data_IF_504078903532
#
_entry.id   IF_504078903532
#
_cell.length_a   1.000
_cell.length_b   1.000
_cell.length_c   1.000
_cell.angle_alpha   90.00
_cell.angle_beta   90.00
_cell.angle_gamma   90.00
#
_symmetry.space_group_name_H-M   'P 1'
#
loop_
_entity.id
_entity.type
_entity.pdbx_description
1 polymer ?
#
# COMPACT_ATOMS: atom_id res chain seq x y z
N UNK A 1 -29.99 41.79 -31.05
CA UNK A 1 -30.30 41.58 -29.65
C UNK A 1 -28.91 42.77 -28.91
N UNK A 2 -29.16 43.88 -28.58
CA UNK A 2 -28.49 44.88 -27.60
C UNK A 2 -28.24 44.49 -25.93
N UNK A 3 -29.51 43.77 -25.35
CA UNK A 3 -29.40 43.19 -23.71
C UNK A 3 -29.81 42.18 -23.60
N UNK A 4 -29.54 41.32 -22.88
CA UNK A 4 -29.84 40.02 -22.47
C UNK A 4 -29.85 40.39 -20.89
N UNK A 5 -31.26 40.20 -20.18
CA UNK A 5 -31.98 40.06 -18.91
C UNK A 5 -32.12 38.66 -18.28
N UNK A 6 -31.22 38.45 -17.49
CA UNK A 6 -31.17 37.37 -16.28
C UNK A 6 -31.94 37.47 -15.05
N UNK A 7 -33.29 36.59 -15.68
CA UNK A 7 -34.39 37.07 -14.19
C UNK A 7 -34.26 36.43 -12.91
N UNK A 8 -33.79 34.82 -13.63
CA UNK A 8 -33.53 33.68 -12.59
C UNK A 8 -31.96 33.29 -12.66
N UNK A 9 -31.44 33.10 -11.56
CA UNK A 9 -30.08 32.24 -11.74
C UNK A 9 -30.20 30.64 -11.97
N UNK A 10 -29.49 30.17 -13.05
CA UNK A 10 -29.27 28.97 -13.60
C UNK A 10 -28.34 28.08 -12.77
N UNK A 11 -28.66 26.50 -12.32
CA UNK A 11 -28.21 25.96 -11.45
C UNK A 11 -26.77 25.39 -12.22
N UNK A 12 -26.16 25.11 -13.54
CA UNK A 12 -25.30 25.10 -14.26
C UNK A 12 -24.96 26.51 -14.63
N UNK A 13 -22.90 26.92 -14.91
CA UNK A 13 -22.14 27.53 -15.55
C UNK A 13 -22.72 27.43 -16.65
N UNK A 14 -22.58 26.14 -17.50
CA UNK A 14 -22.82 25.82 -18.75
C UNK A 14 -23.86 26.64 -19.45
N UNK A 15 -25.05 26.43 -18.66
CA UNK A 15 -26.77 27.22 -19.50
C UNK A 15 -26.51 28.95 -18.89
N UNK A 16 -25.48 29.41 -18.32
CA UNK A 16 -25.76 31.07 -18.41
C UNK A 16 -24.61 31.33 -19.82
N UNK A 17 -23.60 30.52 -20.09
CA UNK A 17 -22.19 30.57 -21.21
C UNK A 17 -23.56 30.41 -22.41
N UNK A 18 -24.76 29.75 -22.24
CA UNK A 18 -25.25 29.65 -23.26
C UNK A 18 -26.31 30.30 -23.52
N UNK A 19 -26.80 31.01 -22.36
CA UNK A 19 -27.23 32.17 -22.63
C UNK A 19 -27.25 33.31 -23.27
N UNK A 20 -25.75 33.81 -22.50
CA UNK A 20 -25.16 34.89 -23.38
C UNK A 20 -24.48 34.39 -24.76
N UNK A 21 -24.01 33.20 -24.98
CA UNK A 21 -23.50 33.16 -26.32
C UNK A 21 -24.79 32.95 -27.20
N UNK A 22 -26.26 33.35 -26.87
CA UNK A 22 -27.00 33.39 -27.82
C UNK A 22 -27.11 34.92 -28.48
N UNK A 23 -26.52 36.05 -27.44
CA UNK A 23 -26.41 37.44 -27.50
C UNK A 23 -25.33 37.76 -28.52
N UNK A 24 -24.22 36.81 -27.85
CA UNK A 24 -22.86 37.04 -28.46
C UNK A 24 -21.95 36.64 -29.43
N UNK A 25 -23.21 35.97 -30.31
CA UNK A 25 -22.85 34.98 -31.75
C UNK A 25 -22.42 36.32 -32.82
N UNK A 26 -21.76 35.69 -33.74
CA UNK A 26 -21.08 36.39 -34.77
C UNK A 26 -22.74 36.76 -35.54
N UNK A 27 -22.64 37.41 -36.15
CA UNK A 27 -24.00 38.43 -37.20
C UNK A 27 -25.05 39.22 -36.04
N UNK A 28 -24.53 39.49 -34.98
CA UNK A 28 -25.46 40.51 -34.12
C UNK A 28 -24.54 42.01 -34.79
N UNK A 29 -26.21 42.43 -35.11
CA UNK A 29 -26.04 44.18 -35.58
C UNK A 29 -25.11 44.83 -34.76
N UNK A 30 -25.13 44.52 -33.28
CA UNK A 30 -24.74 45.54 -31.92
C UNK A 30 -23.33 45.06 -31.85
N UNK A 31 -22.25 46.69 -31.58
CA UNK A 31 -20.67 46.63 -31.56
C UNK A 31 -20.72 45.75 -29.73
N UNK A 32 -21.72 46.52 -29.23
CA UNK A 32 -21.87 46.23 -27.64
C UNK A 32 -23.12 45.51 -27.48
N UNK A 33 -23.37 44.70 -26.08
CA UNK A 33 -24.49 43.90 -25.80
C UNK A 33 -24.16 44.51 -24.36
N UNK A 34 -25.11 44.51 -23.72
CA UNK A 34 -25.69 44.54 -22.52
C UNK A 34 -26.31 43.54 -21.72
N UNK A 35 -25.41 42.58 -20.56
CA UNK A 35 -26.01 41.44 -20.24
C UNK A 35 -25.92 42.46 -18.64
N UNK A 36 -27.27 42.38 -18.14
CA UNK A 36 -27.85 42.36 -16.51
C UNK A 36 -28.44 41.08 -15.98
N UNK A 37 -28.12 40.90 -14.86
CA UNK A 37 -28.03 40.13 -13.75
C UNK A 37 -28.81 40.42 -12.63
N UNK A 38 -29.80 40.01 -12.39
CA UNK A 38 -31.31 40.53 -11.27
C UNK A 38 -30.65 39.82 -10.23
N UNK A 39 -30.79 40.21 -9.23
CA UNK A 39 -30.28 39.67 -7.62
C UNK A 39 -31.52 40.70 -6.97
N UNK A 40 -32.65 39.67 -6.08
CA UNK A 40 -33.51 40.22 -4.96
C UNK A 40 -32.51 40.69 -4.08
N UNK A 41 -32.56 41.67 -3.07
CA UNK A 41 -31.82 41.79 -1.29
C UNK A 41 -32.85 40.75 -0.42
N UNK A 42 -31.74 40.40 0.41
CA UNK A 42 -32.60 38.86 1.64
C UNK A 42 -33.13 37.90 0.74
N UNK A 43 -33.01 37.56 -0.79
CA UNK A 43 -33.43 36.21 -1.45
C UNK A 43 -32.46 35.89 -1.16
N UNK A 44 -32.83 33.80 -2.04
CA UNK A 44 -31.60 33.21 -2.37
C UNK A 44 -30.79 33.63 -3.41
N UNK A 45 -31.26 33.93 -4.31
CA UNK A 45 -30.79 34.90 -5.86
C UNK A 45 -29.23 35.32 -5.33
N UNK A 46 -28.93 35.87 -4.36
CA UNK A 46 -27.45 36.10 -3.98
C UNK A 46 -26.29 35.20 -3.68
N UNK A 47 -26.83 33.84 -3.41
CA UNK A 47 -25.94 32.47 -2.79
C UNK A 47 -26.26 32.02 -3.60
N UNK A 48 -27.47 31.96 -4.99
CA UNK A 48 -27.14 31.29 -6.24
C UNK A 48 -26.53 31.49 -6.97
N UNK A 49 -26.23 33.26 -7.28
CA UNK A 49 -25.01 33.74 -8.26
C UNK A 49 -23.62 33.83 -7.28
N UNK A 50 -23.68 33.41 -6.08
CA UNK A 50 -22.59 33.37 -5.72
C UNK A 50 -21.66 31.77 -5.85
N UNK A 51 -22.78 30.87 -5.64
CA UNK A 51 -22.46 29.60 -6.40
C UNK A 51 -22.01 29.03 -7.47
N UNK A 52 -22.70 29.42 -8.13
CA UNK A 52 -22.23 30.08 -9.93
C UNK A 52 -21.01 30.65 -10.12
N UNK A 53 -20.66 31.45 -9.60
CA UNK A 53 -19.40 32.15 -9.85
C UNK A 53 -18.51 31.04 -9.38
N UNK A 54 -18.33 30.33 -8.04
CA UNK A 54 -17.53 29.72 -7.73
C UNK A 54 -17.54 28.57 -8.52
N UNK A 55 -18.30 28.12 -8.85
CA UNK A 55 -18.80 26.74 -9.72
C UNK A 55 -17.51 26.93 -11.56
N UNK A 56 -17.44 28.45 -11.80
CA UNK A 56 -17.09 28.96 -12.82
C UNK A 56 -15.54 29.16 -13.01
N UNK A 57 -15.09 29.60 -11.74
CA UNK A 57 -13.93 29.79 -10.89
C UNK A 57 -13.20 28.53 -11.24
N UNK A 58 -13.93 27.91 -10.75
CA UNK A 58 -13.15 26.38 -10.05
C UNK A 58 -13.12 25.59 -12.04
N UNK A 59 -13.98 26.03 -12.58
CA UNK A 59 -14.06 25.22 -13.87
C UNK A 59 -12.95 25.73 -15.00
N UNK A 60 -12.51 27.26 -14.67
CA UNK A 60 -12.03 27.86 -15.49
C UNK A 60 -10.47 27.46 -14.92
N UNK A 61 -10.17 27.58 -13.55
CA UNK A 61 -9.09 26.90 -12.82
C UNK A 61 -8.54 25.35 -13.87
N UNK A 62 -9.31 24.48 -13.67
CA UNK A 62 -8.87 23.30 -14.13
C UNK A 62 -8.58 23.74 -15.72
N UNK A 63 -9.25 24.20 -16.65
CA UNK A 63 -9.03 24.44 -17.96
C UNK A 63 -7.86 24.99 -18.32
N UNK A 64 -7.74 26.20 -17.69
CA UNK A 64 -6.58 26.41 -17.72
C UNK A 64 -4.98 26.09 -17.72
N UNK A 65 -4.72 25.12 -16.83
CA UNK A 65 -4.09 24.42 -16.01
C UNK A 65 -3.06 24.87 -15.21
N UNK A 66 -3.50 26.20 -14.78
CA UNK A 66 -2.90 27.06 -13.72
C UNK A 66 -2.97 26.80 -12.46
N UNK A 67 -2.42 26.03 -12.16
CA UNK A 67 -2.40 25.55 -10.61
C UNK A 67 -3.32 25.49 -9.76
N UNK A 68 -4.10 24.51 -10.25
CA UNK A 68 -5.32 23.92 -9.05
C UNK A 68 -4.48 23.47 -7.61
N UNK A 69 -5.58 24.09 -7.30
CA UNK A 69 -5.64 24.14 -5.73
C UNK A 69 -5.72 22.24 -5.19
N UNK A 70 -5.07 21.61 -4.43
CA UNK A 70 -4.87 20.08 -3.96
C UNK A 70 -6.24 19.44 -3.75
N UNK A 71 -7.19 20.55 -2.96
CA UNK A 71 -8.19 20.78 -2.74
C UNK A 71 -9.29 21.49 -3.09
N UNK A 72 -10.38 21.65 -3.67
CA UNK A 72 -11.44 21.87 -3.27
C UNK A 72 -12.44 21.27 -2.86
N UNK A 73 -13.06 22.10 -1.86
CA UNK A 73 -14.70 21.85 -1.11
C UNK A 73 -15.43 21.77 -2.58
N UNK A 74 -16.25 20.32 -2.11
CA UNK A 74 -16.90 20.03 -2.66
C UNK A 74 -17.77 20.61 -3.30
N UNK A 75 -18.47 21.75 -4.74
CA UNK A 75 -19.33 23.19 -3.73
C UNK A 75 -20.57 21.97 -4.34
N UNK A 76 -20.52 20.72 -4.55
CA UNK A 76 -22.03 20.29 -4.52
C UNK A 76 -22.34 19.34 -3.35
N UNK A 77 -21.63 19.35 -2.16
CA UNK A 77 -22.08 19.02 -0.99
C UNK A 77 -22.66 20.38 -0.30
N UNK A 78 -22.22 21.70 -0.46
CA UNK A 78 -22.55 22.57 -0.04
C UNK A 78 -24.12 22.99 -0.67
N UNK A 79 -25.24 22.06 -0.48
CA UNK A 79 -26.54 22.02 -1.04
C UNK A 79 -26.94 22.69 0.89
N UNK A 80 -27.25 23.83 0.79
CA UNK A 80 -27.95 24.80 1.83
C UNK A 80 -29.12 23.47 2.47
N UNK A 81 -28.51 23.33 4.21
CA UNK A 81 -29.79 22.60 4.72
C UNK A 81 -30.78 23.85 4.70
N UNK A 82 -32.44 23.38 4.66
CA UNK A 82 -33.02 23.77 5.10
C UNK A 82 -33.33 25.35 5.99
N UNK A 83 -32.41 24.92 6.73
CA UNK A 83 -32.06 26.02 7.94
C UNK A 83 -31.92 27.27 7.41
N UNK A 84 -30.51 26.77 6.21
CA UNK A 84 -29.61 28.11 5.76
C UNK A 84 -30.52 29.07 4.90
N UNK A 85 -31.37 28.17 3.88
CA UNK A 85 -32.28 28.96 3.20
C UNK A 85 -32.89 29.62 3.89
N UNK A 86 -33.87 29.13 5.59
CA UNK A 86 -34.51 29.86 6.01
C UNK A 86 -33.91 30.89 7.15
N UNK A 87 -32.19 31.14 7.43
CA UNK A 87 -31.51 31.91 7.34
C UNK A 87 -31.73 33.32 6.66
N UNK A 88 -31.15 32.86 4.95
CA UNK A 88 -31.11 33.82 4.36
C UNK A 88 -32.05 34.64 4.03
N UNK A 89 -33.17 34.05 3.70
CA UNK A 89 -34.47 34.52 3.71
C UNK A 89 -35.16 35.53 4.72
N UNK A 90 -34.81 35.29 5.99
CA UNK A 90 -34.94 35.76 7.13
C UNK A 90 -34.38 37.25 7.50
N UNK A 91 -33.12 37.27 6.99
CA UNK A 91 -31.81 38.41 6.76
C UNK A 91 -31.62 38.79 8.28
N UNK A 92 -31.66 37.31 9.23
CA UNK A 92 -31.63 37.73 10.49
C UNK A 92 -29.66 37.02 10.95
N UNK A 93 -28.96 37.99 10.36
CA UNK A 93 -27.05 37.52 11.01
C UNK A 93 -26.56 36.21 11.80
N UNK A 94 -27.37 36.33 12.54
CA UNK A 94 -27.37 35.24 13.69
C UNK A 94 -27.48 33.89 13.80
N UNK A 95 -28.48 33.66 12.53
CA UNK A 95 -28.70 32.08 12.24
C UNK A 95 -27.72 32.08 11.33
N UNK A 96 -26.93 32.45 10.53
CA UNK A 96 -25.90 32.30 9.40
C UNK A 96 -25.03 31.90 10.61
N UNK A 97 -24.27 32.92 11.55
CA UNK A 97 -23.57 32.71 11.93
C UNK A 97 -23.26 31.28 13.25
N UNK A 98 -24.64 31.03 13.48
CA UNK A 98 -25.02 29.63 14.19
C UNK A 98 -24.92 28.61 13.30
N UNK A 99 -25.08 28.36 12.10
CA UNK A 99 -25.34 27.33 11.10
C UNK A 99 -23.64 27.12 10.59
N UNK A 100 -22.93 27.99 10.45
CA UNK A 100 -21.34 28.38 10.31
C UNK A 100 -20.90 27.35 11.42
N UNK A 101 -21.19 28.06 13.02
CA UNK A 101 -20.73 27.26 13.95
C UNK A 101 -21.14 25.98 14.37
N UNK A 102 -22.18 25.65 13.66
CA UNK A 102 -22.98 24.45 13.82
C UNK A 102 -22.02 23.36 12.69
N UNK A 103 -21.64 23.68 11.70
CA UNK A 103 -20.51 23.15 10.59
C UNK A 103 -19.12 23.06 11.32
N UNK A 104 -18.79 23.84 11.69
CA UNK A 104 -17.71 23.81 12.37
C UNK A 104 -17.17 22.71 13.39
N UNK A 105 -18.50 22.59 14.67
CA UNK A 105 -18.76 21.63 16.06
C UNK A 105 -18.87 20.19 15.00
N UNK A 106 -19.62 19.86 13.85
CA UNK A 106 -19.90 18.93 12.98
C UNK A 106 -18.50 18.08 12.49
N UNK A 107 -17.50 19.25 11.86
CA UNK A 107 -16.16 18.97 11.44
C UNK A 107 -15.40 18.57 12.69
N UNK A 108 -15.40 19.22 13.64
CA UNK A 108 -14.21 18.39 14.48
C UNK A 108 -14.89 17.08 15.47
N UNK A 109 -16.60 16.96 15.32
CA UNK A 109 -16.54 15.79 15.84
C UNK A 109 -15.94 14.96 15.10
N UNK A 110 -16.10 15.07 13.69
CA UNK A 110 -15.73 14.04 12.71
C UNK A 110 -13.94 13.88 12.49
N UNK A 111 -13.58 14.77 13.04
CA UNK A 111 -11.98 14.98 13.02
C UNK A 111 -11.48 14.12 14.67
N UNK A 112 -12.55 14.38 15.59
CA UNK A 112 -12.20 13.53 16.88
C UNK A 112 -12.66 12.08 16.87
N UNK A 113 -13.44 12.00 16.45
CA UNK A 113 -14.20 10.91 16.14
C UNK A 113 -12.76 9.64 15.10
N UNK A 114 -11.98 10.44 14.11
CA UNK A 114 -11.49 9.60 13.01
C UNK A 114 -9.87 9.74 14.27
N UNK A 115 -9.46 10.61 15.06
CA UNK A 115 -8.60 10.47 16.05
C UNK A 115 -8.69 9.49 17.06
N UNK A 116 -9.75 8.95 17.63
CA UNK A 116 -10.28 8.01 18.46
C UNK A 116 -10.23 6.90 17.93
N UNK A 117 -10.56 6.48 16.49
CA UNK A 117 -10.23 5.16 16.01
C UNK A 117 -9.10 4.84 15.60
N UNK A 118 -8.51 5.96 15.15
CA UNK A 118 -6.42 5.67 14.68
C UNK A 118 -5.77 5.30 16.75
N UNK A 119 -6.19 5.97 17.18
CA UNK A 119 -5.80 6.03 18.88
C UNK A 119 -6.05 4.55 18.73
N UNK A 120 -7.47 3.92 18.50
CA UNK A 120 -7.72 2.17 19.21
C UNK A 120 -7.20 1.19 18.03
N UNK A 121 -6.64 1.99 16.56
CA UNK A 121 -6.05 1.06 15.97
C UNK A 121 -4.87 0.66 16.51
N UNK A 122 -3.90 1.84 16.82
CA UNK A 122 -2.34 1.81 17.31
C UNK A 122 -2.66 0.67 18.58
N UNK A 123 -3.42 1.31 19.65
CA UNK A 123 -4.02 0.31 20.77
C UNK A 123 -3.95 -1.20 20.51
N UNK A 124 -4.54 -1.81 19.39
CA UNK A 124 -5.05 -3.07 19.08
C UNK A 124 -3.66 -3.08 19.12
N UNK A 125 -2.71 -2.23 18.05
CA UNK A 125 -1.58 -3.35 17.59
C UNK A 125 -0.42 -3.32 18.12
N UNK A 126 -0.31 -2.16 19.55
CA UNK A 126 0.69 -2.55 20.27
C UNK A 126 0.24 -3.81 21.60
N UNK A 127 -1.31 -4.29 21.32
CA UNK A 127 -1.34 -5.63 22.26
C UNK A 127 -1.19 -6.71 21.29
N UNK A 128 -1.67 -6.82 20.04
CA UNK A 128 -1.52 -7.86 19.54
C UNK A 128 -0.22 -8.44 18.13
N UNK A 129 -0.37 -7.06 17.56
CA UNK A 129 0.87 -7.11 15.89
C UNK A 129 2.28 -6.92 16.54
N UNK A 130 2.41 -5.86 17.15
CA UNK A 130 4.05 -5.55 17.51
C UNK A 130 4.49 -7.01 18.48
N UNK A 131 3.78 -7.91 19.74
CA UNK A 131 4.61 -8.68 20.20
C UNK A 131 4.76 -9.94 19.60
N UNK A 132 3.71 -10.48 18.83
CA UNK A 132 3.64 -11.43 18.17
C UNK A 132 4.60 -11.09 16.69
N UNK A 133 4.86 -10.12 16.04
CA UNK A 133 5.85 -9.81 15.03
C UNK A 133 7.21 -9.98 15.61
N UNK A 134 7.68 -9.35 17.20
CA UNK A 134 8.83 -9.21 17.44
C UNK A 134 8.61 -10.66 17.85
N UNK A 135 8.34 -11.54 18.59
CA UNK A 135 8.23 -12.44 18.73
C UNK A 135 8.74 -13.65 17.55
N UNK A 136 7.91 -13.40 16.52
CA UNK A 136 8.48 -13.88 15.16
C UNK A 136 9.94 -14.00 14.52
N UNK A 137 10.59 -12.55 14.70
CA UNK A 137 11.61 -12.36 14.48
C UNK A 137 12.67 -12.89 15.63
N UNK A 138 12.46 -12.86 16.83
CA UNK A 138 13.08 -13.32 17.48
C UNK A 138 13.17 -15.00 17.76
N UNK A 139 12.40 -15.70 16.90
CA UNK A 139 12.61 -17.10 16.63
C UNK A 139 13.14 -17.62 15.27
N UNK A 140 13.22 -16.56 14.67
CA UNK A 140 13.91 -16.85 13.45
C UNK A 140 15.13 -16.23 13.53
N UNK A 141 15.77 -15.55 13.89
CA UNK A 141 16.86 -15.19 14.30
C UNK A 141 17.34 -16.18 15.48
N UNK A 142 17.27 -17.06 16.29
CA UNK A 142 17.39 -18.24 16.69
C UNK A 142 17.80 -19.23 16.74
N UNK A 143 16.78 -19.81 15.59
CA UNK A 143 16.66 -20.54 14.58
C UNK A 143 17.97 -20.54 13.60
N UNK A 144 17.98 -19.48 12.69
CA UNK A 144 19.41 -19.24 11.95
C UNK A 144 20.55 -19.24 12.51
N UNK A 145 20.77 -18.33 14.03
CA UNK A 145 21.90 -18.67 14.67
C UNK A 145 22.11 -20.22 14.88
N UNK A 146 21.05 -20.79 15.41
CA UNK A 146 21.33 -22.34 15.35
C UNK A 146 22.06 -22.84 14.05
N UNK A 147 20.96 -23.10 12.92
CA UNK A 147 21.54 -23.30 11.43
C UNK A 147 23.10 -23.02 11.20
N UNK A 148 23.48 -21.84 11.81
CA UNK A 148 24.61 -21.05 11.21
C UNK A 148 25.77 -21.84 12.00
N UNK A 149 25.44 -22.14 13.30
CA UNK A 149 26.54 -22.93 14.22
C UNK A 149 26.17 -24.34 13.64
N UNK A 150 25.48 -25.08 13.75
CA UNK A 150 25.60 -26.41 12.91
C UNK A 150 26.33 -26.29 12.04
N UNK A 151 26.44 -25.58 10.65
CA UNK A 151 26.97 -25.18 9.44
C UNK A 151 28.50 -25.22 9.86
N UNK A 152 28.91 -23.81 10.82
CA UNK A 152 30.21 -24.20 10.78
C UNK A 152 31.09 -24.90 11.88
N UNK A 153 30.13 -25.92 12.60
CA UNK A 153 30.56 -27.09 13.49
C UNK A 153 30.71 -28.60 11.62
N UNK A 154 30.04 -28.57 10.84
CA UNK A 154 30.02 -29.31 9.59
C UNK A 154 31.22 -29.03 8.59
N UNK A 155 31.46 -27.65 8.79
CA UNK A 155 31.98 -26.98 7.33
C UNK A 155 33.87 -27.32 7.34
N UNK A 156 34.10 -28.18 6.07
CA UNK A 156 35.76 -28.26 6.79
C UNK A 156 36.36 -26.98 6.82
N UNK A 157 37.67 -27.09 7.21
CA UNK A 157 38.17 -25.64 7.67
C UNK A 157 38.88 -25.62 6.28
N UNK A 158 39.14 -26.33 5.20
CA UNK A 158 40.24 -25.97 4.23
C UNK A 158 38.83 -26.62 2.82
N UNK A 159 38.98 -25.49 2.12
CA UNK A 159 37.84 -25.19 1.13
C UNK A 159 37.90 -26.39 -0.03
N UNK A 160 39.39 -27.07 0.08
CA UNK A 160 39.49 -28.16 -1.12
C UNK A 160 38.55 -29.58 -0.58
N UNK A 161 38.40 -29.14 0.72
CA UNK A 161 37.95 -30.72 1.15
C UNK A 161 36.36 -31.15 0.92
N UNK A 162 36.12 -31.15 -0.45
CA UNK A 162 34.62 -31.65 -0.74
C UNK A 162 34.05 -32.86 -0.16
N UNK A 163 32.85 -32.75 0.49
CA UNK A 163 32.57 -34.05 0.78
C UNK A 163 30.71 -33.97 1.20
N UNK A 164 29.57 -34.59 0.44
CA UNK A 164 28.32 -34.89 0.07
C UNK A 164 28.08 -36.22 0.15
N UNK A 165 26.66 -36.93 0.53
CA UNK A 165 26.26 -37.94 0.70
C UNK A 165 25.07 -37.89 0.00
N UNK A 166 24.80 -39.19 -1.43
CA UNK A 166 23.79 -38.95 -2.31
C UNK A 166 23.51 -40.16 -2.57
N UNK A 167 22.21 -40.25 -2.04
CA UNK A 167 21.74 -41.94 -2.01
C UNK A 167 22.34 -43.15 -1.00
N UNK A 168 23.04 -42.45 -0.15
CA UNK A 168 24.03 -43.61 0.74
C UNK A 168 25.57 -43.74 -0.12
N UNK A 169 25.83 -43.04 -0.91
CA UNK A 169 27.62 -42.89 -1.62
C UNK A 169 27.89 -41.63 -1.09
N UNK A 170 29.04 -41.52 -0.96
CA UNK A 170 29.60 -40.57 -0.51
C UNK A 170 30.68 -39.83 -1.26
N UNK A 171 30.11 -39.16 -1.64
CA UNK A 171 31.12 -38.10 -2.91
C UNK A 171 31.98 -36.93 -2.88
N UNK A 172 33.95 -37.44 -3.49
CA UNK A 172 34.56 -36.16 -3.11
C UNK A 172 34.63 -35.44 -4.16
N UNK A 173 33.50 -35.28 -5.02
CA UNK A 173 33.82 -34.35 -6.01
C UNK A 173 32.37 -33.56 -6.30
N UNK A 174 32.72 -32.21 -7.05
CA UNK A 174 31.07 -31.48 -6.65
C UNK A 174 30.80 -31.87 -8.03
N UNK A 175 31.54 -32.45 -9.18
CA UNK A 175 30.81 -32.69 -10.05
C UNK A 175 30.04 -33.83 -9.90
N UNK A 176 30.28 -34.74 -9.59
CA UNK A 176 30.16 -36.38 -9.30
C UNK A 176 29.13 -36.68 -8.45
N UNK A 177 29.07 -35.59 -7.52
CA UNK A 177 27.58 -35.27 -6.09
C UNK A 177 26.27 -34.84 -7.18
N UNK A 178 27.04 -33.56 -8.21
CA UNK A 178 25.86 -33.18 -8.62
C UNK A 178 25.16 -34.12 -9.90
N UNK A 179 25.79 -35.03 -10.12
CA UNK A 179 25.44 -35.83 -10.96
C UNK A 179 24.48 -37.21 -10.52
N UNK A 180 25.14 -37.22 -10.04
CA UNK A 180 24.10 -38.00 -8.43
C UNK A 180 22.61 -37.31 -8.21
N UNK A 181 22.99 -36.64 -7.78
CA UNK A 181 21.60 -35.97 -7.42
C UNK A 181 20.52 -35.57 -8.65
N UNK A 182 21.55 -34.93 -10.16
CA UNK A 182 20.37 -35.70 -11.43
C UNK A 182 19.69 -37.00 -11.38
N UNK A 183 20.88 -37.91 -11.30
CA UNK A 183 20.18 -39.31 -11.69
C UNK A 183 19.18 -39.57 -10.57
N UNK A 184 19.11 -39.23 -9.55
CA UNK A 184 18.18 -39.27 -8.12
C UNK A 184 16.86 -38.86 -9.05
N UNK A 185 16.90 -37.53 -9.74
CA UNK A 185 15.45 -37.08 -10.56
C UNK A 185 15.01 -37.57 -11.12
N UNK A 186 15.98 -38.24 -12.17
CA UNK A 186 15.81 -39.18 -13.48
C UNK A 186 15.16 -40.72 -12.89
N UNK A 187 15.64 -41.07 -11.82
CA UNK A 187 14.71 -41.96 -10.89
C UNK A 187 13.79 -42.06 -10.05
N UNK A 188 12.79 -40.95 -10.51
CA UNK A 188 11.60 -40.78 -9.67
C UNK A 188 10.31 -41.41 -10.09
N UNK A 189 9.95 -42.32 -9.71
CA UNK A 189 8.67 -43.06 -10.89
C UNK A 189 7.48 -41.68 -10.49
N UNK A 190 7.35 -41.13 -9.10
CA UNK A 190 5.78 -40.76 -8.59
C UNK A 190 6.39 -39.21 -8.37
N UNK A 191 5.92 -38.34 -8.89
CA UNK A 191 5.83 -36.93 -8.58
C UNK A 191 5.52 -36.38 -7.11
N UNK A 192 4.77 -37.02 -6.10
CA UNK A 192 3.95 -37.27 -5.00
C UNK A 192 4.91 -37.23 -3.67
N UNK A 193 6.28 -38.37 -4.32
CA UNK A 193 6.93 -38.39 -3.04
C UNK A 193 8.08 -37.79 -2.72
N UNK A 194 8.07 -37.82 -1.32
CA UNK A 194 9.89 -37.01 -0.65
C UNK A 194 10.64 -38.15 -1.14
N UNK A 195 11.67 -37.67 -1.43
CA UNK A 195 12.68 -38.86 -0.63
C UNK A 195 13.73 -38.26 -0.58
N UNK A 196 14.68 -39.47 0.53
CA UNK A 196 15.78 -38.33 1.31
C UNK A 196 16.54 -38.79 0.06
N UNK A 197 17.81 -37.76 0.05
CA UNK A 197 18.80 -37.67 -1.01
C UNK A 197 19.79 -38.05 -0.35
N UNK A 198 19.83 -37.71 0.81
CA UNK A 198 21.26 -37.98 1.99
C UNK A 198 21.40 -36.88 2.92
N UNK A 199 22.98 -36.22 3.01
CA UNK A 199 23.34 -35.22 3.79
C UNK A 199 24.87 -33.95 3.54
N UNK A 200 24.42 -32.99 2.94
CA UNK A 200 25.61 -32.07 2.86
C UNK A 200 25.80 -30.67 3.65
N UNK A 201 27.24 -30.91 4.24
CA UNK A 201 27.05 -30.27 5.48
C UNK A 201 26.44 -30.20 6.40
N UNK A 202 26.33 -31.17 7.23
CA UNK A 202 26.08 -31.47 8.27
C UNK A 202 23.96 -31.96 7.93
N UNK A 203 23.38 -30.67 7.23
CA UNK A 203 22.17 -30.55 6.47
C UNK A 203 21.49 -31.68 5.70
N UNK A 204 20.45 -32.73 6.28
CA UNK A 204 19.80 -34.17 5.27
C UNK A 204 18.95 -33.31 4.28
N UNK A 205 19.10 -33.52 3.70
CA UNK A 205 18.90 -33.26 1.82
C UNK A 205 17.62 -34.06 1.78
N UNK A 206 16.14 -33.40 1.29
CA UNK A 206 15.20 -34.23 1.16
C UNK A 206 14.71 -33.50 -0.80
N UNK A 207 14.31 -34.49 -1.42
CA UNK A 207 13.83 -34.07 -2.70
C UNK A 207 12.48 -34.35 -2.71
N UNK A 208 11.97 -33.30 -3.29
CA UNK A 208 10.40 -33.25 -3.82
C UNK A 208 10.03 -32.11 -4.81
N UNK A 209 8.62 -32.49 -4.91
CA UNK A 209 8.06 -31.68 -5.53
C UNK A 209 6.86 -30.77 -5.40
N UNK A 210 7.50 -29.62 -5.78
CA UNK A 210 6.36 -28.06 -5.65
C UNK A 210 5.53 -28.31 -6.48
N UNK A 211 3.67 -28.87 -6.05
CA UNK A 211 2.93 -28.14 -7.33
C UNK A 211 2.17 -27.05 -6.16
N UNK A 212 2.23 -25.87 -7.83
CA UNK A 212 1.10 -24.53 -7.20
C UNK A 212 0.26 -24.82 -8.26
N UNK A 213 -0.32 -25.73 -8.65
CA UNK A 213 -1.70 -25.73 -9.60
C UNK A 213 -1.38 -25.48 -10.87
N UNK A 214 -0.21 -24.27 -11.35
CA UNK A 214 0.37 -24.20 -12.97
C UNK A 214 1.35 -24.45 -12.71
N UNK A 215 2.24 -24.78 -12.58
CA UNK A 215 3.74 -25.66 -12.58
C UNK A 215 4.39 -26.30 -11.34
N UNK A 216 4.90 -27.51 -11.62
CA UNK A 216 5.52 -28.42 -11.09
C UNK A 216 6.63 -28.19 -10.80
N UNK A 217 7.57 -28.06 -9.88
CA UNK A 217 9.11 -27.62 -10.12
C UNK A 217 9.61 -28.39 -8.44
N UNK A 218 10.84 -28.72 -9.08
CA UNK A 218 11.70 -29.75 -8.44
C UNK A 218 12.03 -29.28 -7.18
N UNK A 219 11.72 -29.71 -6.10
CA UNK A 219 12.66 -28.78 -5.50
C UNK A 219 13.94 -29.70 -4.39
N UNK A 220 15.37 -29.03 -3.87
CA UNK A 220 15.61 -29.97 -2.82
C UNK A 220 15.69 -29.28 -1.71
N UNK A 221 15.42 -29.71 -0.90
CA UNK A 221 15.38 -28.67 1.27
C UNK A 221 16.46 -29.27 2.07
N UNK A 222 17.48 -28.64 2.17
CA UNK A 222 18.54 -28.72 3.05
C UNK A 222 17.70 -28.43 4.78
N UNK A 223 17.66 -29.70 6.03
CA UNK A 223 16.97 -29.13 6.83
C UNK A 223 17.60 -29.58 8.18
N UNK A 224 17.42 -28.63 9.08
CA UNK A 224 17.94 -28.71 10.53
C UNK A 224 17.25 -28.21 10.95
N UNK A 225 16.86 -26.90 11.76
CA UNK A 225 16.12 -26.28 12.52
C UNK A 225 15.25 -25.61 11.27
N UNK A 226 15.73 -24.84 10.21
CA UNK A 226 14.57 -24.37 9.40
C UNK A 226 15.56 -25.27 8.09
N UNK A 227 14.48 -25.16 7.18
CA UNK A 227 14.19 -25.67 5.99
C UNK A 227 14.89 -24.38 5.06
N UNK A 228 16.09 -24.96 4.51
CA UNK A 228 16.54 -24.02 3.11
C UNK A 228 16.44 -25.15 1.73
N UNK A 229 15.74 -24.56 1.06
CA UNK A 229 14.83 -24.82 -0.25
C UNK A 229 15.60 -24.25 -1.50
N UNK A 230 16.36 -25.19 -2.54
CA UNK A 230 16.76 -24.77 -3.92
C UNK A 230 15.97 -25.35 -5.08
N UNK A 231 15.65 -24.74 -5.93
CA UNK A 231 15.47 -25.44 -7.06
C UNK A 231 16.73 -25.12 -7.94
N UNK A 232 16.39 -27.28 -8.37
CA UNK A 232 17.34 -27.47 -8.95
C UNK A 232 17.30 -27.29 -10.51
N UNK A 233 18.73 -27.37 -11.53
CA UNK A 233 18.87 -27.01 -12.77
C UNK A 233 19.69 -28.55 -13.42
N UNK A 234 19.38 -28.00 -14.47
CA UNK A 234 20.34 -29.34 -15.42
C UNK A 234 21.47 -29.29 -15.30
N UNK A 235 22.54 -28.01 -14.26
CA UNK A 235 23.94 -28.15 -14.12
C UNK A 235 23.88 -28.69 -13.09
N UNK A 236 25.15 -29.78 -13.05
CA UNK A 236 25.07 -30.41 -11.94
C UNK A 236 26.32 -29.35 -10.80
N UNK A 237 26.84 -29.21 -11.65
CA UNK A 237 27.69 -28.11 -10.41
C UNK A 237 27.38 -27.26 -9.81
N UNK A 238 26.10 -26.48 -10.61
CA UNK A 238 25.36 -25.03 -10.16
C UNK A 238 24.45 -25.66 -9.29
N UNK A 239 23.83 -26.76 -9.52
CA UNK A 239 23.48 -27.18 -7.95
C UNK A 239 24.11 -27.17 -6.90
N UNK A 240 25.18 -27.40 -6.83
CA UNK A 240 26.04 -27.37 -5.48
C UNK A 240 26.52 -25.83 -5.31
N UNK A 241 26.44 -25.01 -5.91
CA UNK A 241 26.45 -24.09 -6.11
C UNK A 241 25.51 -23.34 -5.24
N UNK A 242 24.34 -23.90 -5.64
CA UNK A 242 23.28 -22.97 -5.32
C UNK A 242 23.10 -23.48 -3.56
N UNK A 243 23.50 -24.84 -3.16
CA UNK A 243 23.17 -25.06 -2.09
C UNK A 243 24.02 -24.47 -1.43
N UNK A 244 25.37 -23.71 -1.78
CA UNK A 244 26.32 -23.69 -0.75
C UNK A 244 25.59 -21.87 -0.49
N UNK A 245 24.86 -21.22 -1.53
CA UNK A 245 24.86 -20.16 -1.50
C UNK A 245 23.36 -19.64 -0.23
N UNK A 246 22.69 -20.77 -0.79
CA UNK A 246 21.63 -20.67 -0.19
C UNK A 246 21.88 -21.16 1.56
N UNK A 247 22.89 -21.64 1.90
CA UNK A 247 23.36 -21.90 3.48
C UNK A 247 24.39 -20.61 3.48
N UNK A 248 25.75 -20.73 3.31
CA UNK A 248 26.13 -18.85 3.59
C UNK A 248 25.23 -17.74 3.55
N UNK A 249 24.27 -17.80 2.74
CA UNK A 249 23.65 -16.69 3.00
C UNK A 249 22.56 -16.59 4.09
N UNK A 250 22.49 -17.86 4.88
CA UNK A 250 21.76 -17.82 6.15
C UNK A 250 22.45 -16.30 6.97
N UNK A 251 23.85 -16.23 6.82
CA UNK A 251 24.21 -14.73 7.63
C UNK A 251 23.45 -13.57 7.30
N UNK A 252 23.50 -13.89 5.75
CA UNK A 252 22.61 -12.13 5.46
C UNK A 252 21.43 -12.25 6.19
N UNK A 253 20.62 -13.36 5.68
CA UNK A 253 19.10 -13.24 6.64
C UNK A 253 19.12 -13.15 8.18
N UNK A 254 20.23 -13.42 8.70
CA UNK A 254 20.30 -13.23 10.26
C UNK A 254 20.38 -11.40 10.20
N UNK A 255 21.43 -10.61 9.61
CA UNK A 255 21.08 -9.46 9.80
C UNK A 255 19.83 -8.87 9.28
N UNK A 256 19.54 -9.36 8.81
CA UNK A 256 18.36 -8.95 7.63
C UNK A 256 17.12 -8.60 9.06
N UNK A 257 16.92 -10.26 9.36
CA UNK A 257 15.91 -10.59 10.84
C UNK A 257 16.58 -9.92 12.02
N UNK A 258 17.62 -9.27 12.12
CA UNK A 258 18.11 -8.56 13.43
C UNK A 258 17.76 -7.20 13.29
N UNK A 259 17.71 -6.07 11.93
CA UNK A 259 17.36 -5.16 11.18
C UNK A 259 15.92 -4.61 11.57
N UNK A 260 15.09 -5.89 11.04
CA UNK A 260 13.97 -6.27 11.12
C UNK A 260 12.98 -5.68 12.72
N UNK A 261 13.75 -6.79 13.11
CA UNK A 261 13.56 -6.92 14.92
C UNK A 261 13.84 -5.26 15.78
N UNK A 262 14.87 -4.40 15.38
CA UNK A 262 15.30 -3.40 15.70
C UNK A 262 14.05 -2.36 15.25
N UNK A 263 14.28 -2.41 13.72
CA UNK A 263 12.78 -1.97 13.28
C UNK A 263 11.17 -1.72 14.08
N UNK A 264 11.15 -3.15 14.13
CA UNK A 264 9.49 -3.23 14.83
C UNK A 264 9.97 -2.42 16.24
N UNK A 265 11.20 -2.68 17.18
CA UNK A 265 10.82 -2.10 18.30
C UNK A 265 11.08 -0.71 18.34
N UNK A 266 11.62 0.24 17.41
CA UNK A 266 11.32 1.40 17.46
C UNK A 266 10.18 1.94 17.12
N UNK A 267 9.59 1.10 15.96
CA UNK A 267 8.07 1.40 15.16
C UNK A 267 6.92 1.24 16.85
N UNK A 268 7.40 0.23 17.39
CA UNK A 268 6.34 -0.12 18.73
C UNK A 268 6.29 1.20 19.53
N UNK A 269 7.67 1.18 19.82
CA UNK A 269 7.90 2.43 20.84
C UNK A 269 7.25 4.21 20.62
N UNK A 270 7.18 3.88 18.74
CA UNK A 270 6.51 5.41 18.61
C UNK A 270 5.11 5.46 18.32
N UNK A 271 4.98 4.34 18.28
CA UNK A 271 3.36 3.87 18.74
C UNK A 271 2.79 3.85 19.84
N UNK A 272 3.51 3.78 20.95
CA UNK A 272 3.30 4.02 22.57
C UNK A 272 3.35 5.58 22.53
N UNK A 273 4.17 6.45 21.77
CA UNK A 273 4.30 7.05 22.58
C UNK A 273 2.71 8.39 21.32
N UNK A 274 2.44 7.97 20.33
CA UNK A 274 1.53 8.10 19.41
C UNK A 274 0.19 8.65 20.47
N UNK A 275 0.05 7.29 20.77
CA UNK A 275 -1.40 6.74 21.39
C UNK A 275 -1.79 7.89 22.51
N UNK A 276 -0.32 8.46 23.54
CA UNK A 276 -0.77 9.49 24.17
C UNK A 276 -1.13 10.76 23.86
N UNK A 277 -0.73 11.33 22.65
CA UNK A 277 -1.08 12.51 21.89
C UNK A 277 -2.62 12.65 22.18
N UNK A 278 -2.98 13.98 22.71
CA UNK A 278 -4.06 14.56 22.96
C UNK A 278 -4.65 14.83 21.83
N UNK A 279 -5.83 15.50 21.40
CA UNK A 279 -6.75 15.15 20.26
C UNK A 279 -6.58 17.13 20.13
#
# INVERSE_FOLDING_TARGET
LAALHHLDCPWRPADIEQREGRILRQGNQFKSVKIFKYVTEGTFDAYNWGLIENKQKFIGQLMSGKNPSRSCEDVDEAALSYAEVKALASGDPRIMEKTELDGQVTKLKLLKANHESQRYALEDNLIKFYPQAIKREQEMIADLETDIRHLEAHTPPDKEHFSMTVMGTTYTEKKEAGQAIIAAFESLKDLSDKVELGEYRGFPMTLWVSDSGFSQKLQITLKHTRSHTIEPGSDPFGNITRMDNVLEGMRDNLEQHRAALSNLNHQMEDAKVEVKRPF
#
